data_IF_144344545339
#
_entry.id   IF_144344545339
#
_cell.length_a   1.000
_cell.length_b   1.000
_cell.length_c   1.000
_cell.angle_alpha   90.00
_cell.angle_beta   90.00
_cell.angle_gamma   90.00
#
_symmetry.space_group_name_H-M   'P 1'
#
loop_
_entity.id
_entity.type
_entity.pdbx_description
1 polymer ?
#
# COMPACT_ATOMS: atom_id res chain seq x y z
N UNK A 1 -20.32 -45.59 -37.75
CA UNK A 1 -20.52 -45.26 -36.22
C UNK A 1 -20.18 -43.79 -35.71
N UNK A 2 -21.09 -43.16 -36.38
CA UNK A 2 -20.76 -41.71 -36.08
C UNK A 2 -20.89 -40.92 -35.03
N UNK A 3 -20.07 -40.39 -34.29
CA UNK A 3 -19.84 -39.63 -32.50
C UNK A 3 -19.63 -38.79 -32.83
N UNK A 4 -20.97 -38.56 -32.26
CA UNK A 4 -21.29 -36.62 -32.33
C UNK A 4 -20.70 -36.02 -31.63
N UNK A 5 -20.20 -34.45 -32.62
CA UNK A 5 -19.68 -33.54 -32.14
C UNK A 5 -20.30 -32.67 -31.55
N UNK A 6 -21.03 -33.11 -30.25
CA UNK A 6 -21.88 -31.39 -29.84
C UNK A 6 -21.37 -30.79 -28.60
N UNK A 7 -20.66 -31.10 -28.52
CA UNK A 7 -20.10 -30.45 -26.93
C UNK A 7 -19.00 -28.84 -27.37
N UNK A 8 -18.98 -28.50 -28.82
CA UNK A 8 -18.48 -27.45 -28.89
C UNK A 8 -18.82 -25.99 -29.06
N UNK A 9 -20.86 -26.20 -28.81
CA UNK A 9 -21.24 -25.20 -29.07
C UNK A 9 -21.95 -24.07 -28.17
N UNK A 10 -21.65 -24.52 -27.22
CA UNK A 10 -22.49 -23.58 -26.18
C UNK A 10 -21.52 -22.93 -25.25
N UNK A 11 -20.65 -21.88 -25.77
CA UNK A 11 -19.89 -20.55 -25.02
C UNK A 11 -19.84 -18.80 -25.62
N UNK A 12 -20.42 -19.25 -27.21
CA UNK A 12 -20.08 -18.07 -27.62
C UNK A 12 -21.48 -16.97 -27.31
N UNK A 13 -21.88 -16.51 -26.18
CA UNK A 13 -22.41 -15.19 -26.07
C UNK A 13 -23.06 -14.76 -24.73
N UNK A 14 -22.46 -15.41 -23.83
CA UNK A 14 -23.13 -15.21 -22.50
C UNK A 14 -22.27 -13.42 -22.04
N UNK A 15 -23.63 -12.50 -21.43
CA UNK A 15 -22.88 -11.52 -21.47
C UNK A 15 -21.99 -11.23 -20.07
N UNK A 16 -21.48 -10.63 -20.32
CA UNK A 16 -20.09 -10.45 -19.13
C UNK A 16 -19.87 -9.74 -17.59
N UNK A 17 -21.49 -10.06 -17.37
CA UNK A 17 -22.01 -9.99 -15.79
C UNK A 17 -20.96 -11.10 -14.99
N UNK A 18 -20.68 -10.49 -13.41
CA UNK A 18 -19.94 -10.83 -12.85
C UNK A 18 -20.47 -12.05 -11.98
N UNK A 19 -19.69 -13.04 -11.83
CA UNK A 19 -20.72 -14.43 -11.58
C UNK A 19 -19.62 -15.31 -10.69
N UNK A 20 -20.16 -16.27 -10.71
CA UNK A 20 -19.18 -17.73 -9.23
C UNK A 20 -18.55 -18.51 -10.33
N UNK A 21 -17.49 -18.55 -10.52
CA UNK A 21 -16.59 -19.65 -10.80
C UNK A 21 -15.79 -20.57 -10.10
N UNK A 22 -16.12 -21.93 -10.50
CA UNK A 22 -15.91 -23.21 -9.78
C UNK A 22 -14.92 -24.24 -10.52
N UNK A 23 -14.77 -23.78 -11.58
CA UNK A 23 -13.13 -23.98 -12.18
C UNK A 23 -12.32 -23.01 -13.03
N UNK A 24 -11.03 -23.20 -11.93
CA UNK A 24 -10.74 -22.18 -12.50
C UNK A 24 -8.78 -22.39 -12.33
N UNK A 25 -8.65 -22.94 -13.63
CA UNK A 25 -7.24 -23.64 -14.47
C UNK A 25 -6.00 -22.19 -14.48
N UNK A 26 -5.56 -21.09 -14.05
CA UNK A 26 -4.61 -20.05 -14.69
C UNK A 26 -3.46 -21.07 -15.33
N UNK A 27 -3.15 -22.10 -14.46
CA UNK A 27 -1.54 -22.59 -15.03
C UNK A 27 -1.89 -23.51 -16.62
N UNK A 28 -3.13 -23.79 -16.69
CA UNK A 28 -3.56 -24.17 -17.99
C UNK A 28 -2.95 -23.51 -19.30
N UNK A 29 -2.55 -23.56 -20.15
CA UNK A 29 -1.81 -22.85 -21.35
C UNK A 29 -3.40 -22.33 -22.69
N UNK A 30 -3.95 -23.11 -22.35
CA UNK A 30 -5.13 -23.52 -23.31
C UNK A 30 -6.55 -22.86 -22.75
N UNK A 31 -6.46 -23.00 -21.32
CA UNK A 31 -7.63 -22.13 -20.15
C UNK A 31 -7.61 -20.78 -20.61
N UNK A 32 -6.07 -20.37 -20.13
CA UNK A 32 -5.62 -19.07 -20.26
C UNK A 32 -5.89 -18.47 -21.10
N UNK A 33 -5.36 -18.66 -22.45
CA UNK A 33 -5.59 -18.06 -23.59
C UNK A 33 -6.79 -18.21 -24.17
N UNK A 34 -8.20 -19.35 -23.87
CA UNK A 34 -8.93 -19.36 -24.32
C UNK A 34 -10.27 -18.40 -23.47
N UNK A 35 -10.37 -18.33 -22.33
CA UNK A 35 -10.82 -17.63 -21.37
C UNK A 35 -10.01 -16.49 -20.17
N UNK A 36 -8.73 -17.72 -19.70
CA UNK A 36 -8.80 -16.86 -18.29
C UNK A 36 -8.12 -15.36 -18.40
N UNK A 37 -7.20 -15.47 -19.45
CA UNK A 37 -6.71 -14.01 -19.78
C UNK A 37 -7.73 -12.90 -19.00
N UNK A 38 -8.70 -13.10 -20.15
CA UNK A 38 -9.59 -11.90 -20.13
C UNK A 38 -10.44 -11.52 -19.26
N UNK A 39 -10.78 -12.62 -18.01
CA UNK A 39 -11.45 -12.87 -17.31
C UNK A 39 -10.41 -12.32 -16.08
N UNK A 40 -9.34 -12.47 -15.58
CA UNK A 40 -8.36 -11.98 -15.03
C UNK A 40 -7.99 -11.25 -14.85
N UNK A 41 -8.04 -9.96 -16.13
CA UNK A 41 -7.60 -8.47 -16.81
C UNK A 41 -8.68 -7.81 -16.19
N UNK A 42 -9.78 -8.43 -16.33
CA UNK A 42 -11.58 -7.27 -15.97
C UNK A 42 -11.36 -7.41 -14.53
N UNK A 43 -10.60 -8.45 -13.56
CA UNK A 43 -10.71 -8.54 -12.12
C UNK A 43 -9.69 -7.57 -12.11
N UNK A 44 -8.94 -7.66 -12.42
CA UNK A 44 -7.83 -6.76 -12.20
C UNK A 44 -7.65 -5.32 -11.98
N UNK A 45 -8.44 -5.17 -13.48
CA UNK A 45 -8.51 -3.36 -13.68
C UNK A 45 -9.91 -2.59 -12.79
N UNK A 46 -10.92 -3.50 -12.12
CA UNK A 46 -11.76 -3.46 -11.14
C UNK A 46 -11.16 -3.45 -9.61
N UNK A 47 -10.39 -4.44 -9.51
CA UNK A 47 -9.52 -4.62 -8.19
C UNK A 47 -8.44 -3.14 -7.85
N UNK A 48 -7.94 -3.00 -9.14
CA UNK A 48 -7.15 -1.41 -8.83
C UNK A 48 -7.84 -0.29 -8.87
N UNK A 49 -9.10 -0.11 -9.61
CA UNK A 49 -10.15 1.01 -9.49
C UNK A 49 -10.63 1.28 -7.83
N UNK A 50 -11.13 -0.41 -7.59
CA UNK A 50 -11.65 -0.10 -5.79
C UNK A 50 -10.09 -0.11 -4.73
N UNK A 51 -9.30 -0.64 -5.03
CA UNK A 51 -8.33 -0.09 -4.09
C UNK A 51 -7.67 1.42 -4.11
N UNK A 52 -7.52 2.02 -5.62
CA UNK A 52 -7.55 3.56 -5.49
C UNK A 52 -8.29 4.07 -4.79
N UNK A 53 -9.52 4.24 -5.04
CA UNK A 53 -10.41 4.58 -4.29
C UNK A 53 -10.25 4.30 -2.66
N UNK A 54 -9.80 2.96 -2.83
CA UNK A 54 -9.75 2.71 -0.80
C UNK A 54 -8.82 3.89 0.03
N UNK A 55 -7.09 3.73 -1.12
CA UNK A 55 -6.08 4.47 -0.80
C UNK A 55 -6.50 5.50 -0.85
N UNK A 56 -7.12 6.63 -1.48
CA UNK A 56 -7.81 7.93 -1.66
C UNK A 56 -8.42 8.24 -0.38
N UNK A 57 -9.13 7.63 0.18
CA UNK A 57 -9.78 7.74 1.26
C UNK A 57 -9.48 7.57 2.51
N UNK A 58 -8.51 6.64 2.30
CA UNK A 58 -7.57 6.27 3.80
C UNK A 58 -6.64 7.27 3.57
N UNK A 59 -5.87 8.09 2.65
CA UNK A 59 -4.89 9.28 3.13
C UNK A 59 -5.86 10.18 2.94
N UNK A 60 -6.88 10.77 2.87
CA UNK A 60 -7.72 11.50 2.71
C UNK A 60 -7.36 12.72 3.82
N UNK A 61 -7.04 12.26 4.85
CA UNK A 61 -6.82 13.32 6.05
C UNK A 61 -4.92 13.83 6.07
N UNK A 62 -3.96 13.22 4.91
CA UNK A 62 -3.13 14.03 4.36
C UNK A 62 -3.38 15.05 3.83
N UNK A 63 -4.83 15.38 3.00
CA UNK A 63 -5.28 16.69 2.38
C UNK A 63 -5.87 17.60 3.53
N UNK A 64 -7.17 16.76 3.90
CA UNK A 64 -7.69 17.60 5.09
C UNK A 64 -7.06 18.55 6.29
N UNK A 65 -6.22 17.78 6.55
CA UNK A 65 -5.71 18.97 8.05
C UNK A 65 -4.77 20.08 7.27
N UNK A 66 -4.60 20.44 6.20
CA UNK A 66 -4.25 21.25 5.29
C UNK A 66 -4.98 22.25 5.23
N UNK A 67 -6.42 22.45 5.54
CA UNK A 67 -7.86 22.88 5.61
C UNK A 67 -7.96 23.71 6.60
N UNK A 68 -7.80 22.55 7.58
CA UNK A 68 -7.65 23.20 9.31
C UNK A 68 -6.95 24.06 9.82
N UNK A 69 -7.65 25.28 9.68
CA UNK A 69 -7.29 26.74 10.38
C UNK A 69 -7.50 26.73 11.48
N UNK A 70 -7.39 27.81 11.65
CA UNK A 70 -7.64 28.61 13.28
C UNK A 70 -8.63 28.70 13.90
N UNK A 71 -10.20 28.11 13.01
CA UNK A 71 -11.47 28.49 12.82
C UNK A 71 -11.91 26.49 13.98
N UNK A 72 -10.73 25.70 13.34
CA UNK A 72 -10.50 24.45 14.36
C UNK A 72 -10.37 23.99 15.15
N UNK A 73 -9.47 25.26 15.95
CA UNK A 73 -8.42 25.29 16.85
C UNK A 73 -7.65 23.58 17.23
N UNK A 74 -7.02 23.21 16.02
CA UNK A 74 -6.16 22.09 16.17
C UNK A 74 -4.77 22.90 15.57
N UNK A 75 -3.78 22.46 16.63
CA UNK A 75 -2.91 22.41 16.59
C UNK A 75 -1.91 21.74 15.63
N UNK A 76 -0.77 22.00 15.20
CA UNK A 76 0.35 21.10 14.50
C UNK A 76 0.44 19.80 14.90
N UNK A 77 0.61 19.26 16.24
CA UNK A 77 0.92 18.58 17.05
C UNK A 77 -0.78 17.37 17.05
N UNK A 78 -2.05 17.97 17.31
CA UNK A 78 -3.18 17.85 16.86
C UNK A 78 -3.23 17.53 15.00
N UNK A 79 -2.57 17.62 14.45
CA UNK A 79 -3.22 17.62 12.86
C UNK A 79 -2.04 16.31 12.69
N UNK A 80 -0.98 16.41 13.08
CA UNK A 80 -0.22 14.71 12.84
C UNK A 80 -0.63 13.64 13.63
N UNK A 81 -1.42 14.15 15.17
CA UNK A 81 -2.57 12.82 15.55
C UNK A 81 -3.76 12.73 14.03
N UNK A 82 -4.33 13.27 13.61
CA UNK A 82 -5.16 12.96 12.71
C UNK A 82 -4.94 12.54 11.76
N UNK A 83 -3.73 12.25 11.15
CA UNK A 83 -3.13 11.80 10.19
C UNK A 83 -2.32 10.21 10.25
N UNK A 84 -2.27 10.21 11.97
CA UNK A 84 -1.60 8.77 12.41
C UNK A 84 -2.76 8.03 12.57
N UNK A 85 -3.93 8.85 12.80
CA UNK A 85 -5.11 7.74 13.29
C UNK A 85 -5.56 6.83 12.15
N UNK A 86 -5.94 7.20 11.04
CA UNK A 86 -6.17 6.62 9.84
C UNK A 86 -5.31 5.67 9.32
N UNK A 87 -4.01 5.73 9.16
CA UNK A 87 -2.65 4.76 9.40
C UNK A 87 -3.15 3.75 10.04
N UNK A 88 -2.98 3.82 11.31
CA UNK A 88 -3.03 2.99 12.19
C UNK A 88 -4.33 1.87 12.06
N UNK A 89 -5.38 2.52 11.58
CA UNK A 89 -7.20 1.26 11.52
C UNK A 89 -6.25 0.80 10.04
N UNK A 90 -6.30 1.59 9.33
CA UNK A 90 -5.59 0.79 8.01
C UNK A 90 -4.66 -0.01 8.32
N UNK A 91 -3.92 -0.54 9.00
CA UNK A 91 -2.75 -1.22 9.09
C UNK A 91 -3.16 -2.56 9.46
N UNK A 92 -4.39 -2.50 10.98
CA UNK A 92 -4.81 -3.19 11.80
C UNK A 92 -5.55 -4.28 10.73
N UNK A 93 -6.49 -3.40 10.34
CA UNK A 93 -7.48 -3.84 9.49
C UNK A 93 -7.10 -4.70 8.02
N UNK A 94 -5.93 -4.64 7.38
CA UNK A 94 -5.14 -5.12 6.38
C UNK A 94 -5.40 -6.99 7.05
N UNK A 95 -4.98 -7.33 8.36
CA UNK A 95 -5.03 -8.51 8.77
C UNK A 95 -6.34 -9.25 8.82
N UNK A 96 -7.46 -9.01 9.00
CA UNK A 96 -8.80 -8.93 8.42
C UNK A 96 -9.32 -9.01 7.25
N UNK A 97 -9.43 -8.01 6.33
CA UNK A 97 -9.40 -8.24 5.22
C UNK A 97 -8.45 -9.24 3.96
N UNK A 98 -7.30 -9.69 4.38
CA UNK A 98 -6.18 -11.22 4.12
C UNK A 98 -7.28 -11.92 3.97
N UNK A 99 -8.30 -12.21 4.67
CA UNK A 99 -9.31 -13.64 5.51
C UNK A 99 -10.56 -13.02 4.39
N UNK A 100 -10.83 -12.08 4.36
CA UNK A 100 -12.37 -11.72 3.62
C UNK A 100 -12.53 -12.88 2.14
N UNK A 101 -11.49 -12.26 2.27
CA UNK A 101 -11.91 -12.88 0.27
C UNK A 101 -11.81 -14.54 0.44
N UNK A 102 -11.38 -15.07 0.92
CA UNK A 102 -11.26 -16.96 1.42
C UNK A 102 -12.53 -16.92 2.10
N UNK A 103 -13.21 -16.26 2.35
CA UNK A 103 -14.61 -16.06 3.49
C UNK A 103 -15.89 -16.17 2.70
N UNK A 104 -15.89 -14.56 1.83
CA UNK A 104 -17.14 -14.30 1.14
C UNK A 104 -16.86 -13.88 -0.13
N UNK A 105 -15.45 -14.16 -0.85
CA UNK A 105 -15.76 -14.55 -2.44
C UNK A 105 -14.50 -12.84 -2.81
N UNK A 106 -14.03 -12.70 -3.43
CA UNK A 106 -12.95 -11.64 -4.10
C UNK A 106 -14.42 -10.71 -4.23
N UNK A 107 -14.77 -10.99 -5.27
CA UNK A 107 -16.41 -10.25 -5.69
C UNK A 107 -16.89 -9.53 -4.64
N UNK A 108 -17.29 -10.17 -3.85
CA UNK A 108 -18.02 -9.86 -2.61
C UNK A 108 -17.85 -8.98 -1.77
N UNK A 109 -16.58 -9.18 -1.21
CA UNK A 109 -15.94 -8.51 -0.60
C UNK A 109 -15.48 -7.21 -0.67
N UNK A 110 -14.82 -6.77 -2.39
CA UNK A 110 -14.74 -5.87 -3.17
C UNK A 110 -16.07 -5.25 -3.06
N UNK A 111 -16.97 -5.37 -3.44
CA UNK A 111 -18.39 -4.69 -3.71
C UNK A 111 -18.74 -4.35 -1.83
N UNK A 112 -18.56 -5.08 -0.78
CA UNK A 112 -18.71 -4.48 0.58
C UNK A 112 -17.54 -3.34 0.82
N UNK A 113 -16.40 -3.60 0.71
CA UNK A 113 -15.55 -2.64 1.07
C UNK A 113 -14.94 -1.62 0.26
N UNK A 114 -15.55 -1.42 -0.99
CA UNK A 114 -15.95 -0.16 -1.67
C UNK A 114 -17.12 0.26 -1.00
N UNK A 115 -18.46 0.00 -1.00
CA UNK A 115 -19.22 0.53 -0.58
C UNK A 115 -19.09 0.81 1.19
N UNK A 116 -18.45 -0.02 1.84
CA UNK A 116 -18.39 0.89 3.07
C UNK A 116 -17.13 2.03 3.19
N UNK A 117 -16.78 2.24 1.93
CA UNK A 117 -15.84 4.17 2.03
C UNK A 117 -17.01 5.16 1.90
N UNK A 118 -17.94 5.06 1.54
CA UNK A 118 -18.87 6.10 1.49
C UNK A 118 -19.82 6.27 2.65
N UNK A 119 -19.00 5.52 4.09
CA UNK A 119 -19.23 6.11 5.50
C UNK A 119 -18.16 6.90 5.36
N UNK A 120 -16.95 7.19 5.30
CA UNK A 120 -16.08 8.07 5.83
C UNK A 120 -16.21 9.27 5.09
N UNK A 121 -16.51 8.94 3.75
CA UNK A 121 -16.71 10.06 2.65
C UNK A 121 -17.76 10.69 2.65
N UNK A 122 -18.74 10.22 3.16
CA UNK A 122 -20.08 11.14 3.36
C UNK A 122 -20.01 11.99 4.83
N UNK A 123 -19.51 11.10 5.78
CA UNK A 123 -19.39 12.23 6.91
C UNK A 123 -18.28 13.33 7.04
N UNK A 124 -17.18 13.00 6.55
CA UNK A 124 -15.88 14.06 6.32
C UNK A 124 -17.06 15.31 5.33
N UNK A 125 -17.43 14.90 4.63
CA UNK A 125 -18.18 15.83 3.64
C UNK A 125 -19.11 16.65 4.29
N UNK A 126 -19.96 15.89 5.15
CA UNK A 126 -20.95 16.89 5.97
C UNK A 126 -20.54 17.29 7.22
N UNK A 127 -19.48 16.75 8.29
CA UNK A 127 -19.62 17.00 9.51
C UNK A 127 -18.06 17.87 9.63
N UNK A 128 -17.33 17.57 8.54
CA UNK A 128 -16.12 19.02 8.84
C UNK A 128 -15.89 20.21 8.52
N UNK A 129 -16.44 21.00 9.62
CA UNK A 129 -17.22 22.23 9.78
C UNK A 129 -16.06 22.83 10.55
N UNK A 130 -16.19 24.45 10.72
CA UNK A 130 -15.47 25.27 11.68
C UNK A 130 -16.40 25.09 12.85
N UNK A 131 -15.72 24.92 13.98
CA UNK A 131 -16.31 24.54 15.45
C UNK A 131 -16.98 22.94 15.83
N UNK A 132 -16.37 21.94 14.83
CA UNK A 132 -16.76 20.77 15.07
C UNK A 132 -15.46 20.20 16.39
N UNK A 133 -16.02 19.33 17.63
CA UNK A 133 -14.89 18.85 18.21
C UNK A 133 -13.77 18.41 17.59
N UNK A 134 -12.23 18.06 18.38
CA UNK A 134 -11.02 18.00 17.82
C UNK A 134 -11.48 15.57 18.20
N UNK A 135 -12.37 15.48 18.94
CA UNK A 135 -12.83 14.49 19.12
C UNK A 135 -13.81 13.89 17.86
N UNK A 136 -14.30 14.70 17.52
CA UNK A 136 -15.17 14.16 16.15
C UNK A 136 -14.21 13.90 15.26
N UNK A 137 -13.10 14.99 14.83
CA UNK A 137 -12.47 15.19 14.00
C UNK A 137 -11.29 13.54 13.85
N UNK A 138 -11.07 13.15 15.15
CA UNK A 138 -10.55 11.95 15.66
C UNK A 138 -11.25 10.64 14.86
N UNK A 139 -12.64 10.46 15.53
CA UNK A 139 -13.40 9.79 14.95
C UNK A 139 -13.59 9.90 13.39
N UNK A 140 -13.84 10.39 12.85
CA UNK A 140 -13.91 10.74 11.07
C UNK A 140 -12.80 10.28 10.57
N UNK A 141 -11.52 10.86 11.29
CA UNK A 141 -10.19 10.36 10.66
C UNK A 141 -9.93 8.69 11.15
N UNK A 142 -10.51 8.02 12.21
CA UNK A 142 -10.54 6.43 12.16
C UNK A 142 -11.32 5.64 11.15
N UNK A 143 -12.47 6.43 11.28
CA UNK A 143 -13.32 5.69 10.14
C UNK A 143 -12.72 5.84 8.31
N UNK A 144 -11.77 6.61 8.47
CA UNK A 144 -11.23 6.94 7.02
C UNK A 144 -10.49 5.70 6.86
N UNK A 145 -9.79 5.54 7.97
CA UNK A 145 -8.81 4.03 7.94
C UNK A 145 -9.40 2.77 7.52
N UNK A 146 -10.72 2.45 7.20
CA UNK A 146 -11.14 1.25 6.44
C UNK A 146 -10.93 1.14 5.07
N UNK A 147 -10.38 2.30 4.32
CA UNK A 147 -9.96 2.44 3.28
C UNK A 147 -8.81 1.85 3.02
N UNK A 148 -7.71 1.52 3.81
CA UNK A 148 -6.24 1.38 4.07
C UNK A 148 -6.15 -0.94 3.85
N UNK A 149 -7.61 -1.00 4.62
CA UNK A 149 -7.48 -2.73 4.68
C UNK A 149 -7.94 -3.41 3.32
N UNK A 150 -7.81 -2.46 2.06
CA UNK A 150 -8.60 -2.49 0.57
C UNK A 150 -7.15 -3.35 0.04
N UNK A 151 -6.06 -2.76 0.28
CA UNK A 151 -4.43 -2.97 0.07
C UNK A 151 -4.79 -4.42 -0.16
N UNK A 152 -5.16 -5.25 1.27
CA UNK A 152 -4.94 -6.76 1.63
C UNK A 152 -5.89 -7.80 1.29
N UNK A 153 -7.30 -7.31 1.09
CA UNK A 153 -7.87 -7.71 -0.06
C UNK A 153 -8.24 -8.09 -1.55
N UNK A 154 -7.56 -7.13 -1.98
CA UNK A 154 -7.11 -6.61 -2.90
C UNK A 154 -6.01 -7.94 -4.06
N UNK A 155 -5.09 -7.66 -3.48
CA UNK A 155 -3.72 -8.47 -3.48
C UNK A 155 -4.32 -9.87 -3.68
N UNK A 156 -5.09 -10.39 -2.55
CA UNK A 156 -5.35 -11.82 -2.07
C UNK A 156 -6.65 -12.17 -3.17
N UNK A 157 -7.02 -11.43 -3.45
CA UNK A 157 -7.69 -11.53 -4.42
C UNK A 157 -7.20 -12.37 -6.05
N UNK A 158 -6.54 -11.20 -6.65
CA UNK A 158 -5.74 -10.85 -7.76
C UNK A 158 -4.67 -12.36 -7.62
N UNK A 159 -3.63 -12.50 -6.54
CA UNK A 159 -3.17 -13.74 -6.80
C UNK A 159 -3.76 -14.65 -6.86
N UNK A 160 -5.03 -14.87 -6.80
CA UNK A 160 -5.95 -16.28 -7.14
C UNK A 160 -5.67 -16.21 -8.42
N UNK A 161 -6.55 -15.04 -9.42
CA UNK A 161 -6.79 -15.16 -10.60
C UNK A 161 -6.02 -15.62 -11.61
N UNK A 162 -4.54 -14.70 -11.20
CA UNK A 162 -3.33 -15.24 -12.49
C UNK A 162 -2.26 -16.32 -12.02
N UNK A 163 -1.55 -16.56 -13.50
CA UNK A 163 -1.19 -17.87 -12.97
C UNK A 163 0.38 -17.09 -12.39
N UNK A 164 1.53 -18.35 -12.09
CA UNK A 164 2.56 -17.66 -11.12
C UNK A 164 3.64 -16.83 -12.02
N UNK A 165 3.56 -17.70 -13.54
CA UNK A 165 4.61 -17.15 -14.70
C UNK A 165 4.05 -15.30 -14.69
N UNK A 166 2.45 -15.04 -14.21
CA UNK A 166 2.42 -13.56 -14.19
C UNK A 166 1.95 -13.15 -13.40
N UNK A 167 1.97 -13.90 -12.45
CA UNK A 167 1.61 -13.23 -10.46
C UNK A 167 1.93 -12.33 -10.38
N UNK A 168 3.68 -11.83 -10.36
CA UNK A 168 4.03 -10.83 -10.18
C UNK A 168 4.39 -9.52 -10.46
N UNK A 169 3.91 -9.40 -11.99
CA UNK A 169 3.55 -8.54 -12.67
C UNK A 169 2.16 -7.91 -12.30
N UNK A 170 0.60 -8.69 -12.32
CA UNK A 170 -0.44 -8.62 -11.76
C UNK A 170 -0.12 -8.04 -11.01
N UNK A 171 0.37 -8.43 -9.41
CA UNK A 171 0.19 -7.72 -8.22
C UNK A 171 1.11 -6.72 -8.50
N UNK A 172 2.20 -6.58 -8.62
CA UNK A 172 2.71 -5.49 -8.81
C UNK A 172 2.35 -3.99 -9.37
N UNK A 173 1.00 -4.12 -10.56
CA UNK A 173 0.06 -3.07 -11.15
C UNK A 173 -0.79 -3.22 -10.15
N UNK A 174 -1.20 -3.87 -9.45
CA UNK A 174 -2.05 -3.88 -9.27
C UNK A 174 -1.82 -3.09 -7.55
N UNK A 175 -1.09 -3.10 -7.00
CA UNK A 175 -0.41 -2.06 -5.20
C UNK A 175 -0.11 -0.71 -6.32
N UNK A 176 0.46 -0.83 -7.73
CA UNK A 176 0.95 0.57 -7.69
C UNK A 176 0.22 1.14 -8.17
N UNK A 177 -0.94 0.70 -9.13
CA UNK A 177 -2.55 1.22 -9.44
C UNK A 177 -3.47 2.13 -8.07
N UNK A 178 -3.26 1.00 -6.85
CA UNK A 178 -3.58 1.36 -5.54
C UNK A 178 -2.70 2.36 -4.89
N UNK A 179 -1.53 2.83 -4.73
CA UNK A 179 -0.52 3.57 -4.66
C UNK A 179 -1.26 5.32 -5.11
N UNK A 180 -1.10 4.92 -6.27
CA UNK A 180 -1.49 6.25 -7.45
C UNK A 180 -2.59 6.68 -6.52
N UNK A 181 -3.37 6.11 -5.80
CA UNK A 181 -4.57 6.97 -4.89
C UNK A 181 -3.98 7.80 -3.72
N UNK A 182 -2.95 7.71 -3.10
CA UNK A 182 -2.11 8.59 -2.55
C UNK A 182 -1.81 10.10 -3.08
N UNK A 183 -1.05 10.15 -4.20
CA UNK A 183 -1.10 11.09 -5.05
C UNK A 183 -2.31 11.65 -5.51
N UNK A 184 -3.21 10.47 -5.92
CA UNK A 184 -4.69 11.59 -6.45
C UNK A 184 -5.30 12.52 -5.70
N UNK A 185 -5.52 12.29 -4.43
CA UNK A 185 -6.36 12.43 -3.37
C UNK A 185 -5.61 13.62 -2.63
N UNK A 186 -4.28 14.23 -2.99
CA UNK A 186 -3.69 15.10 -2.89
C UNK A 186 -3.71 15.97 -4.00
N UNK A 187 -3.95 15.80 -5.28
CA UNK A 187 -4.29 16.63 -6.36
C UNK A 187 -6.00 16.83 -6.34
N UNK A 188 -6.78 16.19 -6.04
CA UNK A 188 -7.85 16.25 -5.27
C UNK A 188 -8.11 17.86 -4.75
N UNK A 189 -7.34 17.55 -3.57
CA UNK A 189 -7.11 18.29 -2.63
C UNK A 189 -6.73 19.69 -3.03
N UNK A 190 -5.41 19.69 -3.88
CA UNK A 190 -4.81 21.09 -4.44
C UNK A 190 -6.40 21.40 -5.12
N UNK A 191 -6.93 20.94 -6.14
CA UNK A 191 -7.91 21.21 -6.99
C UNK A 191 -9.09 21.93 -6.17
N UNK A 192 -9.58 21.98 -5.02
CA UNK A 192 -10.22 22.21 -3.93
C UNK A 192 -9.73 23.51 -3.86
N UNK A 193 -8.51 23.51 -3.12
CA UNK A 193 -8.01 24.34 -2.40
C UNK A 193 -8.10 25.50 -3.43
N UNK A 194 -7.46 25.36 -4.80
CA UNK A 194 -7.40 26.55 -5.73
C UNK A 194 -8.41 26.96 -6.14
N UNK A 195 -9.71 26.17 -6.18
CA UNK A 195 -11.00 26.56 -7.01
C UNK A 195 -11.97 27.17 -5.93
N UNK A 196 -12.14 26.50 -4.49
CA UNK A 196 -13.60 26.60 -3.60
C UNK A 196 -12.96 27.19 -2.77
N UNK A 197 -11.90 26.96 -2.29
CA UNK A 197 -11.04 28.05 -1.13
C UNK A 197 -11.01 26.35 -0.15
N UNK A 198 -9.98 27.28 1.24
CA UNK A 198 -9.85 26.45 2.08
C UNK A 198 -11.21 26.26 3.64
N UNK A 199 -12.28 27.03 3.03
CA UNK A 199 -13.44 27.09 3.74
C UNK A 199 -14.38 25.36 3.47
N UNK A 200 -13.99 24.91 2.49
CA UNK A 200 -14.50 23.55 2.15
C UNK A 200 -13.80 22.60 1.95
N UNK A 201 -13.23 22.02 2.76
CA UNK A 201 -12.75 20.64 2.90
C UNK A 201 -13.58 19.51 2.95
N UNK A 202 -14.83 19.57 3.19
CA UNK A 202 -15.95 18.56 2.94
C UNK A 202 -16.37 18.18 1.42
N UNK A 203 -15.83 19.68 0.88
CA UNK A 203 -15.60 18.82 -1.03
C UNK A 203 -14.87 17.86 -1.38
N UNK A 204 -13.21 17.93 -1.04
CA UNK A 204 -12.72 17.26 -1.15
C UNK A 204 -12.84 15.35 -0.95
N UNK A 205 -13.62 15.17 0.20
CA UNK A 205 -14.42 14.00 0.36
C UNK A 205 -15.32 13.91 -0.53
N UNK A 206 -16.53 15.13 -0.61
CA UNK A 206 -17.67 14.26 -1.48
C UNK A 206 -17.46 14.18 -2.99
N UNK A 207 -16.09 14.80 -3.35
CA UNK A 207 -15.81 13.99 -5.15
C UNK A 207 -15.66 12.79 -5.23
N UNK A 208 -15.27 12.22 -3.95
CA UNK A 208 -15.39 10.56 -4.03
C UNK A 208 -16.02 10.11 -4.00
N UNK A 209 -17.68 10.29 -3.62
CA UNK A 209 -19.07 9.52 -3.46
C UNK A 209 -19.17 8.71 -4.86
N UNK A 210 -19.35 9.58 -5.90
CA UNK A 210 -19.81 9.26 -7.23
C UNK A 210 -18.44 7.91 -7.29
N UNK A 211 -17.20 7.96 -7.24
CA UNK A 211 -16.07 7.34 -7.35
C UNK A 211 -16.78 6.03 -6.70
N UNK A 212 -16.61 5.82 -5.67
CA UNK A 212 -16.93 5.21 -4.68
C UNK A 212 -18.54 4.34 -5.62
N UNK A 213 -19.43 4.92 -5.26
CA UNK A 213 -20.64 4.53 -5.77
C UNK A 213 -20.02 3.26 -7.25
N UNK A 214 -19.26 4.02 -7.98
CA UNK A 214 -18.89 3.20 -9.48
C UNK A 214 -17.91 2.23 -8.87
N UNK A 215 -16.89 2.25 -8.40
CA UNK A 215 -16.20 1.08 -7.84
C UNK A 215 -16.73 -0.17 -6.95
N UNK A 216 -18.19 0.46 -6.14
CA UNK A 216 -19.07 -0.53 -5.58
C UNK A 216 -20.01 -1.49 -6.59
N UNK A 217 -20.63 -0.69 -7.69
CA UNK A 217 -21.34 -1.40 -8.37
C UNK A 217 -20.35 -1.89 -10.02
N UNK A 218 -19.98 -1.59 -10.52
CA UNK A 218 -18.51 -1.75 -11.03
C UNK A 218 -17.73 -3.24 -10.68
N UNK A 219 -17.63 -3.64 -9.22
CA UNK A 219 -17.60 -4.81 -8.48
C UNK A 219 -18.42 -5.57 -8.70
N UNK A 220 -19.52 -5.29 -8.42
CA UNK A 220 -20.67 -5.77 -8.39
C UNK A 220 -21.44 -6.49 -9.87
N UNK A 221 -21.31 -5.90 -10.93
CA UNK A 221 -21.80 -6.49 -11.87
C UNK A 221 -20.49 -6.97 -12.94
N UNK A 222 -19.06 -6.92 -12.83
CA UNK A 222 -18.16 -7.43 -13.51
C UNK A 222 -17.47 -7.85 -12.87
N UNK A 223 -17.09 -8.23 -11.65
CA UNK A 223 -16.23 -8.90 -10.63
C UNK A 223 -16.45 -10.28 -10.55
N UNK A 224 -15.60 -10.98 -10.40
CA UNK A 224 -16.19 -12.95 -10.57
C UNK A 224 -15.61 -13.17 -8.60
N UNK A 225 -16.41 -13.92 -8.42
CA UNK A 225 -15.81 -14.98 -7.21
C UNK A 225 -15.67 -16.20 -7.44
N UNK A 226 -14.22 -16.29 -7.38
CA UNK A 226 -13.62 -17.95 -6.96
C UNK A 226 -13.96 -18.77 -6.05
N UNK A 227 -14.63 -20.06 -6.23
CA UNK A 227 -15.34 -20.79 -5.42
C UNK A 227 -13.98 -21.48 -4.34
N UNK A 228 -12.85 -21.71 -5.63
CA UNK A 228 -11.80 -22.84 -4.91
C UNK A 228 -10.47 -21.88 -4.18
N UNK A 229 -10.96 -20.55 -3.72
CA UNK A 229 -9.99 -19.93 -2.85
C UNK A 229 -10.58 -20.14 -1.59
N UNK A 230 -10.21 -20.68 -0.55
CA UNK A 230 -9.90 -20.26 0.09
C UNK A 230 -9.11 -20.32 1.47
N UNK A 231 -9.33 -19.79 2.66
CA UNK A 231 -8.28 -19.37 3.46
C UNK A 231 -7.73 -20.94 4.30
N UNK A 232 -6.40 -20.66 3.71
CA UNK A 232 -5.72 -21.90 4.51
C UNK A 232 -5.31 -21.88 5.74
N UNK A 233 -6.09 -22.95 6.73
CA UNK A 233 -5.69 -22.89 7.90
C UNK A 233 -4.50 -23.27 8.10
N UNK A 234 -4.09 -22.31 9.04
CA UNK A 234 -2.36 -22.77 9.51
C UNK A 234 -1.69 -21.67 9.14
N UNK A 235 -1.73 -21.53 8.06
CA UNK A 235 -0.90 -20.92 7.26
C UNK A 235 -0.11 -19.30 7.97
N UNK A 236 -0.94 -19.12 8.44
CA UNK A 236 -0.64 -17.97 8.79
C UNK A 236 -0.10 -17.61 10.42
N UNK A 237 -0.54 -18.79 11.14
CA UNK A 237 0.06 -19.55 12.67
C UNK A 237 1.77 -19.86 12.31
N UNK A 238 1.95 -20.56 11.51
CA UNK A 238 3.00 -21.28 10.66
C UNK A 238 3.85 -20.19 10.52
N UNK A 239 3.87 -19.30 9.76
CA UNK A 239 4.35 -18.07 9.22
C UNK A 239 4.88 -17.27 10.45
N UNK A 240 4.27 -16.98 11.65
CA UNK A 240 4.18 -16.31 12.72
C UNK A 240 5.52 -16.83 13.57
N UNK A 241 6.06 -17.87 13.27
CA UNK A 241 6.86 -18.40 13.93
C UNK A 241 8.12 -18.59 13.02
N UNK A 242 7.75 -18.06 11.65
CA UNK A 242 9.29 -17.83 10.93
C UNK A 242 10.03 -16.92 11.05
N UNK A 243 11.11 -16.59 11.37
CA UNK A 243 12.23 -15.32 11.85
C UNK A 243 12.14 -14.34 10.46
N UNK A 244 11.93 -14.94 9.21
CA UNK A 244 12.13 -14.23 8.10
C UNK A 244 10.45 -13.33 8.08
N UNK A 245 9.68 -13.54 8.77
CA UNK A 245 8.11 -13.02 9.04
C UNK A 245 8.75 -11.21 9.68
N UNK A 246 9.26 -11.49 10.39
CA UNK A 246 9.63 -10.69 11.39
C UNK A 246 10.40 -9.48 11.05
N UNK A 247 11.67 -10.56 10.25
CA UNK A 247 12.61 -9.25 9.41
C UNK A 247 12.00 -9.18 8.13
N UNK A 248 11.18 -9.29 7.73
CA UNK A 248 10.67 -8.71 6.27
C UNK A 248 9.87 -7.64 6.97
N UNK A 249 8.78 -7.69 7.58
CA UNK A 249 8.22 -7.29 8.47
C UNK A 249 8.93 -5.69 8.68
N UNK A 250 9.91 -5.90 9.41
CA UNK A 250 10.93 -4.27 9.78
C UNK A 250 11.57 -3.74 8.71
N UNK A 251 11.99 -4.43 8.08
CA UNK A 251 12.16 -3.87 6.50
C UNK A 251 11.05 -3.29 5.62
N UNK A 252 9.64 -4.20 5.69
CA UNK A 252 8.48 -3.22 5.01
C UNK A 252 8.08 -1.56 5.69
N UNK A 253 8.34 -2.23 6.84
CA UNK A 253 8.18 -0.61 7.61
C UNK A 253 9.27 0.55 7.22
N UNK A 254 10.38 -0.02 6.80
CA UNK A 254 11.34 1.59 6.42
C UNK A 254 11.00 1.73 5.29
N UNK A 255 10.59 0.76 4.11
CA UNK A 255 10.17 1.06 2.67
C UNK A 255 8.57 1.42 2.64
N UNK A 256 7.88 0.63 2.85
CA UNK A 256 6.37 1.26 2.80
C UNK A 256 5.74 1.93 3.83
N UNK A 257 6.41 1.76 5.13
CA UNK A 257 6.18 2.52 6.49
C UNK A 257 6.38 4.14 6.09
N UNK A 258 7.54 3.82 5.49
CA UNK A 258 8.22 5.55 5.12
C UNK A 258 7.30 6.04 3.88
N UNK A 259 6.83 5.48 2.71
CA UNK A 259 5.87 6.08 2.02
C UNK A 259 5.07 6.57 1.68
N UNK A 260 4.15 5.78 3.16
CA UNK A 260 2.73 6.40 3.57
C UNK A 260 2.91 7.33 4.70
N UNK A 261 3.51 7.09 5.63
CA UNK A 261 4.08 7.66 6.37
C UNK A 261 4.26 9.13 6.39
N UNK A 262 5.39 9.57 5.33
CA UNK A 262 5.69 10.74 4.27
C UNK A 262 4.81 11.31 3.62
N UNK A 263 3.81 10.06 2.88
CA UNK A 263 2.91 10.63 2.44
C UNK A 263 1.17 11.54 3.02
N UNK A 264 1.36 10.95 4.00
CA UNK A 264 0.25 11.83 5.25
C UNK A 264 1.23 12.37 6.06
N UNK A 265 2.50 13.02 6.19
CA UNK A 265 2.76 14.44 6.96
C UNK A 265 3.13 15.41 5.72
N UNK A 266 4.14 15.08 4.73
CA UNK A 266 4.90 16.03 3.93
C UNK A 266 4.23 17.46 3.72
N UNK A 267 3.14 17.67 3.56
CA UNK A 267 2.06 18.81 3.47
C UNK A 267 2.10 20.08 4.67
N UNK A 268 1.58 19.15 5.55
CA UNK A 268 2.20 19.29 6.96
C UNK A 268 3.42 19.77 7.54
N UNK A 269 4.16 18.90 7.40
CA UNK A 269 5.64 19.28 7.42
C UNK A 269 6.06 20.43 6.74
N UNK A 270 5.85 20.78 5.38
CA UNK A 270 5.88 21.66 5.03
C UNK A 270 5.77 23.19 5.38
N UNK A 271 3.80 23.24 5.55
CA UNK A 271 3.72 24.09 6.01
C UNK A 271 4.45 24.73 7.94
N UNK A 272 4.45 23.82 8.63
CA UNK A 272 5.27 24.20 9.96
C UNK A 272 6.93 24.71 9.89
N UNK A 273 7.91 23.82 9.10
CA UNK A 273 8.76 24.21 9.06
C UNK A 273 8.99 24.94 8.38
N UNK A 274 8.93 25.57 6.99
CA UNK A 274 8.57 26.48 6.50
C UNK A 274 7.46 27.11 6.14
N UNK A 275 7.47 27.63 7.02
CA UNK A 275 5.94 28.47 7.33
C UNK A 275 5.89 30.16 6.28
N UNK A 276 7.64 30.48 6.48
CA UNK A 276 7.70 31.90 5.39
C UNK A 276 7.28 31.43 3.88
N UNK A 277 7.12 30.76 3.55
CA UNK A 277 7.16 29.97 2.04
C UNK A 277 5.86 29.81 2.10
N UNK A 278 5.35 28.74 2.81
CA UNK A 278 4.04 27.93 2.61
C UNK A 278 3.24 28.30 3.66
N UNK A 279 2.92 29.96 3.61
CA UNK A 279 1.92 30.42 4.31
C UNK A 279 0.56 30.37 4.00
N UNK A 280 0.42 29.96 2.69
CA UNK A 280 -1.02 29.39 2.33
C UNK A 280 -1.08 27.70 2.41
N UNK A 281 -2.39 26.72 2.79
CA UNK A 281 -2.16 25.53 2.42
C UNK A 281 -1.93 25.60 0.59
N UNK A 282 -2.78 26.48 0.06
CA UNK A 282 -2.66 26.24 -1.68
C UNK A 282 -0.98 25.92 -1.72
N UNK A 283 0.15 26.53 -1.57
CA UNK A 283 1.36 26.86 -2.18
C UNK A 283 2.22 25.35 -1.15
N UNK A 284 1.89 24.67 -0.22
CA UNK A 284 2.01 23.42 0.32
C UNK A 284 1.77 22.33 -0.81
N UNK A 285 0.19 22.67 -1.17
CA UNK A 285 -0.48 21.76 -1.97
C UNK A 285 0.09 21.26 -3.24
N UNK A 286 1.11 22.29 -3.69
CA UNK A 286 1.95 22.19 -5.39
C UNK A 286 2.92 21.07 -5.03
N UNK A 287 3.25 20.80 -4.11
CA UNK A 287 4.42 19.61 -3.96
C UNK A 287 3.88 18.72 -3.22
N UNK A 288 2.56 18.74 -2.57
CA UNK A 288 2.55 17.33 -1.56
C UNK A 288 2.55 16.02 -2.83
N UNK A 289 1.73 15.89 -3.37
CA UNK A 289 1.81 15.05 -4.28
C UNK A 289 2.60 14.28 -5.33
N UNK A 290 3.64 15.07 -5.49
CA UNK A 290 4.73 15.08 -6.24
C UNK A 290 5.27 13.75 -5.82
N UNK A 291 5.51 13.45 -4.47
CA UNK A 291 6.33 12.64 -3.71
C UNK A 291 5.50 10.84 -3.89
N UNK A 292 4.21 10.91 -3.43
CA UNK A 292 3.63 9.93 -3.48
C UNK A 292 3.16 9.16 -4.95
N UNK A 293 3.25 9.75 -5.99
CA UNK A 293 3.21 10.22 -7.39
C UNK A 293 4.49 9.43 -7.71
N UNK A 294 5.66 10.04 -7.70
CA UNK A 294 6.70 9.27 -8.34
C UNK A 294 7.67 7.63 -7.40
N UNK A 295 7.08 8.07 -5.87
CA UNK A 295 7.12 6.67 -5.16
C UNK A 295 6.23 5.46 -6.18
N UNK A 296 4.95 5.35 -6.15
CA UNK A 296 4.50 5.07 -7.05
C UNK A 296 4.80 4.40 -8.08
N UNK A 297 5.09 5.31 -9.18
CA UNK A 297 5.43 4.97 -10.56
C UNK A 297 6.64 4.40 -10.83
N UNK A 298 7.83 4.39 -9.76
CA UNK A 298 9.44 4.36 -9.61
C UNK A 298 9.15 2.57 -8.93
N UNK A 299 8.19 2.26 -8.20
CA UNK A 299 7.87 0.95 -7.32
C UNK A 299 8.16 -0.27 -8.55
N UNK A 300 7.62 -0.32 -10.10
CA UNK A 300 7.78 -1.52 -10.65
C UNK A 300 9.56 -1.71 -11.34
N UNK A 301 10.24 -0.42 -10.87
CA UNK A 301 11.82 -0.42 -11.32
C UNK A 301 12.39 -1.01 -10.31
N UNK A 302 12.15 -0.70 -9.13
CA UNK A 302 12.53 -1.67 -7.73
C UNK A 302 12.54 -3.15 -7.78
N UNK A 303 11.48 -3.74 -8.35
CA UNK A 303 11.01 -5.07 -8.46
C UNK A 303 11.94 -5.31 -9.75
N UNK A 304 11.78 -4.97 -10.73
CA UNK A 304 12.48 -5.37 -11.93
C UNK A 304 14.31 -5.17 -11.61
N UNK A 305 14.42 -4.17 -11.11
CA UNK A 305 16.13 -4.62 -10.42
C UNK A 305 16.34 -5.76 -9.58
N UNK A 306 15.17 -5.70 -8.62
CA UNK A 306 15.53 -6.80 -7.79
C UNK A 306 15.37 -8.53 -8.15
N UNK A 307 14.92 -8.75 -9.68
CA UNK A 307 14.92 -9.61 -10.56
C UNK A 307 16.18 -9.59 -10.89
N UNK A 308 16.66 -8.69 -11.49
CA UNK A 308 17.95 -9.21 -11.86
C UNK A 308 19.32 -9.12 -11.66
N UNK A 309 19.39 -8.58 -9.96
CA UNK A 309 20.63 -8.43 -9.20
C UNK A 309 20.17 -9.09 -7.50
N UNK A 310 18.88 -9.46 -7.65
CA UNK A 310 19.11 -9.91 -6.32
C UNK A 310 18.38 -8.76 -5.29
N UNK A 311 17.22 -9.46 -4.69
CA UNK A 311 16.29 -8.33 -3.92
C UNK A 311 17.20 -7.80 -2.48
N UNK A 312 17.79 -8.29 -1.95
CA UNK A 312 18.83 -8.39 -0.83
C UNK A 312 19.68 -7.06 -0.93
N UNK A 313 20.27 -7.25 -2.41
CA UNK A 313 21.02 -6.80 -2.89
C UNK A 313 20.24 -5.18 -2.83
N UNK A 314 19.60 -4.80 -3.70
CA UNK A 314 18.89 -3.94 -4.12
C UNK A 314 18.34 -3.06 -3.11
N UNK A 315 17.62 -3.83 -2.15
CA UNK A 315 16.97 -3.24 -0.56
C UNK A 315 18.27 -2.49 -0.02
N UNK A 316 19.37 -3.45 0.08
CA UNK A 316 20.80 -3.06 0.99
C UNK A 316 20.80 -1.38 0.55
N UNK A 317 21.53 -0.99 -0.74
CA UNK A 317 21.82 -0.06 -1.29
C UNK A 317 20.86 0.89 -1.31
N UNK A 318 19.03 0.36 -1.43
CA UNK A 318 18.02 1.40 -1.38
C UNK A 318 18.21 2.25 -0.11
N UNK A 319 18.42 1.35 1.18
CA UNK A 319 18.36 2.05 2.47
C UNK A 319 19.49 2.76 2.75
N UNK A 320 20.31 2.49 2.38
CA UNK A 320 21.78 3.43 2.35
C UNK A 320 21.24 4.72 1.75
N UNK A 321 21.03 4.59 0.62
CA UNK A 321 20.28 5.80 -0.33
C UNK A 321 18.82 6.38 0.41
N UNK A 322 18.41 5.64 1.01
CA UNK A 322 17.24 6.38 2.23
C UNK A 322 17.70 7.31 2.76
N UNK A 323 18.94 6.56 3.75
CA UNK A 323 19.95 7.30 4.93
C UNK A 323 20.09 8.50 4.83
N UNK A 324 21.15 8.55 3.41
CA UNK A 324 21.83 9.46 2.28
C UNK A 324 20.56 10.93 2.41
N UNK A 325 19.64 10.37 1.95
CA UNK A 325 18.61 11.06 1.75
C UNK A 325 17.90 12.16 3.03
N UNK A 326 17.70 10.81 3.94
CA UNK A 326 17.27 11.22 4.90
C UNK A 326 18.09 12.09 5.87
N UNK A 327 19.46 12.44 5.83
CA UNK A 327 20.49 13.17 5.94
C UNK A 327 20.64 14.27 4.98
N UNK A 328 20.17 14.52 4.33
CA UNK A 328 20.10 15.69 3.06
C UNK A 328 18.71 16.74 3.77
N UNK A 329 17.46 15.76 3.94
CA UNK A 329 16.62 16.38 4.65
C UNK A 329 17.53 17.04 5.89
N UNK A 330 17.50 16.62 6.78
CA UNK A 330 18.24 17.24 8.24
C UNK A 330 19.19 18.04 8.19
N UNK A 331 20.36 17.71 6.94
CA UNK A 331 20.94 19.28 6.44
C UNK A 331 20.11 20.40 6.00
N UNK A 332 19.43 20.43 5.19
CA UNK A 332 18.51 21.07 5.13
C UNK A 332 17.38 21.81 5.55
N UNK A 333 16.66 21.24 6.74
CA UNK A 333 15.90 21.59 8.05
C UNK A 333 17.23 22.31 8.62
N UNK A 334 18.09 22.18 9.10
CA UNK A 334 19.09 23.06 10.10
C UNK A 334 19.62 24.19 9.33
N UNK A 335 19.86 24.29 7.62
CA UNK A 335 19.95 25.51 7.15
C UNK A 335 19.30 26.22 6.47
N UNK A 336 18.03 26.04 6.87
CA UNK A 336 16.59 26.59 6.28
C UNK A 336 16.20 26.50 4.60
N UNK A 337 17.07 25.47 3.76
CA UNK A 337 17.28 25.33 2.26
C UNK A 337 15.99 24.55 1.83
N UNK A 338 15.09 25.42 1.57
CA UNK A 338 13.43 24.59 0.91
C UNK A 338 14.36 23.99 -0.68
N UNK A 339 14.72 24.51 -1.37
CA UNK A 339 15.17 23.57 -2.58
C UNK A 339 15.94 22.25 -1.90
N UNK A 340 16.99 22.05 -1.10
CA UNK A 340 17.78 20.86 -1.03
C UNK A 340 16.56 20.16 0.33
N UNK A 341 15.47 20.79 0.95
CA UNK A 341 14.48 20.42 1.59
C UNK A 341 13.60 19.12 0.72
N UNK A 342 12.85 19.85 -0.24
CA UNK A 342 12.04 19.60 -1.55
C UNK A 342 12.91 18.26 -2.45
N UNK A 343 14.14 18.73 -2.25
CA UNK A 343 15.03 17.42 -3.19
C UNK A 343 15.15 16.30 -2.16
N UNK A 344 15.68 16.69 -1.19
CA UNK A 344 15.78 15.26 -0.46
C UNK A 344 14.58 14.80 0.24
N UNK A 345 13.23 15.00 0.27
CA UNK A 345 12.12 14.64 0.31
C UNK A 345 11.72 14.02 -1.10
N UNK A 346 11.49 14.51 -2.07
CA UNK A 346 11.49 13.55 -3.32
C UNK A 346 12.57 12.71 -3.47
N UNK A 347 13.67 12.59 -3.22
CA UNK A 347 14.69 11.35 -3.17
C UNK A 347 14.01 10.40 -2.53
N UNK A 348 13.56 10.11 -1.09
CA UNK A 348 12.93 9.70 -0.44
C UNK A 348 11.66 9.02 -0.85
N UNK A 349 10.65 9.61 -1.26
CA UNK A 349 9.72 8.90 -1.93
C UNK A 349 10.38 8.13 -2.92
N UNK A 350 11.08 8.72 -4.21
CA UNK A 350 11.59 7.43 -5.38
C UNK A 350 12.11 6.33 -4.44
N UNK A 351 12.87 6.64 -3.67
CA UNK A 351 13.76 5.21 -2.75
C UNK A 351 12.73 4.33 -1.69
N UNK A 352 11.63 5.10 -1.62
CA UNK A 352 10.65 4.37 -0.56
C UNK A 352 10.32 3.51 -1.51
N UNK A 353 9.91 4.23 -2.88
CA UNK A 353 9.21 3.56 -3.89
C UNK A 353 9.92 2.14 -4.52
N UNK A 354 11.35 2.21 -4.79
CA UNK A 354 11.96 1.74 -5.24
C UNK A 354 12.10 0.34 -3.72
N UNK A 355 11.98 0.55 -2.59
CA UNK A 355 12.05 -0.12 -1.62
C UNK A 355 11.24 -0.72 -1.45
N UNK A 356 10.06 -0.48 -1.65
CA UNK A 356 8.69 -1.25 -1.44
C UNK A 356 9.00 -2.31 -2.89
N UNK A 357 9.03 -2.18 -4.29
CA UNK A 357 9.54 -3.13 -4.81
C UNK A 357 10.36 -4.42 -4.90
N UNK A 358 11.35 -4.02 -4.41
CA UNK A 358 12.51 -4.95 -3.82
C UNK A 358 12.65 -6.16 -2.94
N UNK A 359 11.57 -5.20 -1.69
CA UNK A 359 11.47 -6.01 0.00
C UNK A 359 10.55 -6.87 -0.50
N UNK A 360 9.32 -6.55 -1.28
CA UNK A 360 8.28 -7.44 -1.87
C UNK A 360 8.71 -8.66 -2.47
N UNK A 361 9.76 -8.80 -3.62
CA UNK A 361 10.08 -9.74 -4.42
C UNK A 361 11.14 -10.25 -3.78
N UNK A 362 11.73 -9.85 -2.40
CA UNK A 362 12.56 -10.95 -1.47
C UNK A 362 11.25 -12.38 -0.95
N UNK A 363 10.41 -11.89 -0.50
CA UNK A 363 9.42 -12.66 0.40
C UNK A 363 9.19 -13.80 -0.07
N UNK A 364 8.82 -14.35 -1.26
CA UNK A 364 8.69 -14.97 -2.70
C UNK A 364 10.14 -15.83 -2.18
N UNK A 365 11.09 -15.29 -3.18
CA UNK A 365 12.26 -15.82 -3.42
C UNK A 365 13.03 -16.64 -1.72
N UNK A 366 12.94 -15.77 -0.64
CA UNK A 366 13.30 -16.55 0.65
C UNK A 366 12.58 -17.93 0.81
N UNK A 367 11.32 -18.08 0.21
CA UNK A 367 10.42 -19.77 0.38
C UNK A 367 10.81 -20.35 -0.11
N UNK A 368 11.11 -19.61 -1.30
CA UNK A 368 11.44 -20.73 -3.14
C UNK A 368 12.83 -21.27 -2.34
N UNK A 369 13.65 -20.03 -1.46
CA UNK A 369 15.12 -20.92 -1.47
C UNK A 369 15.12 -22.06 -0.22
N UNK A 370 14.19 -21.78 0.65
CA UNK A 370 13.95 -22.66 1.64
C UNK A 370 13.28 -24.28 0.95
N UNK A 371 12.26 -24.31 0.23
CA UNK A 371 11.30 -25.22 -0.83
C UNK A 371 12.91 -25.70 -1.75
N UNK A 372 13.83 -25.65 -1.76
CA UNK A 372 14.98 -25.95 -2.73
C UNK A 372 16.14 -26.98 -2.06
N UNK A 373 15.76 -26.83 -0.77
CA UNK A 373 16.57 -27.04 -0.14
C UNK A 373 16.16 -28.52 0.88
N UNK A 374 14.28 -28.36 0.63
CA UNK A 374 14.06 -29.42 1.10
C UNK A 374 13.90 -29.82 0.12
N UNK A 375 13.74 -30.10 -0.89
CA UNK A 375 13.36 -30.76 -2.41
C UNK A 375 14.92 -31.40 -2.69
N UNK A 376 16.42 -30.88 -2.00
CA UNK A 376 17.54 -31.42 -1.91
C UNK A 376 17.59 -32.30 -1.10
N UNK A 377 17.17 -32.62 0.23
CA UNK A 377 16.55 -33.28 1.10
C UNK A 377 15.74 -34.53 0.78
N UNK A 378 15.25 -34.53 -0.28
CA UNK A 378 14.45 -35.42 -0.86
C UNK A 378 12.53 -35.30 -0.72
N UNK A 379 12.38 -34.23 -0.56
CA UNK A 379 10.73 -33.81 -0.24
C UNK A 379 10.36 -33.78 -1.80
N UNK A 380 8.59 -34.37 -1.91
CA UNK A 380 8.32 -33.99 -3.35
C UNK A 380 8.20 -32.61 -3.60
N UNK A 381 9.46 -32.19 -4.71
CA UNK A 381 9.16 -31.03 -5.69
C UNK A 381 7.85 -30.06 -4.88
N UNK A 382 6.54 -30.58 -5.90
CA UNK A 382 5.34 -30.14 -5.86
C UNK A 382 4.91 -29.76 -4.51
N UNK A 383 4.82 -30.61 -3.72
CA UNK A 383 4.74 -30.05 -2.23
C UNK A 383 5.14 -29.55 -1.72
N UNK A 384 6.36 -28.78 -1.75
CA UNK A 384 7.93 -28.12 -1.26
C UNK A 384 7.12 -26.39 -2.27
N UNK A 385 7.50 -26.63 -3.33
CA UNK A 385 6.62 -25.44 -3.80
C UNK A 385 5.62 -25.24 -3.14
N UNK A 386 4.56 -25.97 -3.56
CA UNK A 386 3.00 -25.78 -2.83
C UNK A 386 3.33 -24.52 -1.37
N UNK A 387 4.05 -25.32 -0.50
CA UNK A 387 4.21 -24.91 0.64
C UNK A 387 4.76 -23.22 0.69
N UNK A 388 5.76 -23.21 -0.16
CA UNK A 388 6.96 -22.00 -0.05
C UNK A 388 5.48 -21.14 -1.02
N UNK A 389 4.64 -21.63 -1.75
CA UNK A 389 3.49 -20.39 -2.21
C UNK A 389 2.60 -20.06 -0.68
N UNK A 390 2.15 -20.91 -0.19
CA UNK A 390 0.80 -20.58 0.70
C UNK A 390 1.87 -19.75 2.12
N UNK A 391 3.06 -20.14 2.30
CA UNK A 391 3.96 -19.46 3.38
C UNK A 391 4.25 -17.61 2.71
N UNK A 392 4.83 -17.90 1.66
CA UNK A 392 4.51 -16.27 1.13
C UNK A 392 3.59 -15.47 1.07
N UNK A 393 2.72 -16.17 0.76
CA UNK A 393 1.21 -15.17 0.24
C UNK A 393 0.53 -14.77 1.82
N UNK A 394 0.74 -15.66 2.85
CA UNK A 394 0.84 -15.34 4.52
C UNK A 394 1.84 -14.46 5.05
N UNK A 395 2.64 -14.48 4.38
CA UNK A 395 3.77 -13.20 4.82
C UNK A 395 3.73 -11.77 3.88
N UNK A 396 3.08 -12.14 3.32
CA UNK A 396 3.02 -10.60 2.15
C UNK A 396 1.47 -9.67 3.11
N UNK A 397 0.64 -10.66 3.84
CA UNK A 397 -0.61 -10.14 4.21
C UNK A 397 0.49 -9.71 5.70
N UNK A 398 0.95 -10.37 6.16
CA UNK A 398 1.74 -9.72 7.75
C UNK A 398 2.30 -8.37 7.23
N UNK A 399 3.63 -8.61 7.03
CA UNK A 399 4.24 -7.57 6.12
C UNK A 399 3.90 -6.71 5.83
N UNK A 400 2.51 -6.53 4.91
CA UNK A 400 1.49 -5.42 4.77
C UNK A 400 1.05 -4.68 5.55
N UNK A 401 0.31 -5.24 6.76
CA UNK A 401 0.04 -4.99 7.62
C UNK A 401 1.13 -3.91 8.59
N UNK A 402 2.08 -4.71 9.17
CA UNK A 402 3.13 -4.15 9.61
C UNK A 402 3.40 -3.25 8.96
N UNK A 403 3.88 -3.07 7.90
CA UNK A 403 4.97 -2.03 6.92
C UNK A 403 3.90 -1.03 7.20
N UNK A 404 2.76 -0.93 6.65
CA UNK A 404 1.77 0.45 6.89
C UNK A 404 1.39 0.93 8.17
N UNK A 405 1.54 -0.41 9.16
CA UNK A 405 1.92 0.38 11.05
C UNK A 405 3.28 2.17 10.60
N UNK A 406 4.26 1.55 9.86
CA UNK A 406 5.46 2.44 10.04
C UNK A 406 4.63 3.61 9.66
N UNK A 407 3.42 4.03 9.38
CA UNK A 407 2.86 5.26 8.49
C UNK A 407 2.86 6.06 9.72
N UNK A 408 2.07 5.10 11.04
CA UNK A 408 1.93 5.75 12.07
C UNK A 408 3.15 5.80 13.24
N UNK A 409 4.32 5.61 12.87
CA UNK A 409 5.61 5.63 13.45
C UNK A 409 6.37 6.92 12.98
N UNK A 410 5.99 6.87 11.67
CA UNK A 410 6.61 8.15 11.20
C UNK A 410 5.61 9.04 11.64
N UNK A 411 4.44 9.37 11.31
CA UNK A 411 3.61 10.46 12.07
C UNK A 411 3.98 10.86 13.66
N UNK A 412 4.21 9.89 14.24
CA UNK A 412 3.84 10.04 15.35
C UNK A 412 5.41 10.48 15.94
N UNK A 413 6.80 10.10 15.29
CA UNK A 413 7.62 10.60 15.22
C UNK A 413 8.41 12.25 15.10
N UNK A 414 7.42 12.84 13.73
CA UNK A 414 6.96 14.04 13.43
C UNK A 414 6.31 14.66 14.84
N UNK A 415 5.25 14.25 15.13
CA UNK A 415 4.48 14.82 16.29
C UNK A 415 5.63 15.30 17.75
N UNK A 416 6.17 14.01 17.73
CA UNK A 416 7.05 14.60 18.91
C UNK A 416 8.13 14.91 18.90
N UNK A 417 8.76 15.12 17.73
CA UNK A 417 10.04 16.20 17.25
C UNK A 417 9.05 17.84 17.08
N UNK A 418 8.13 18.35 16.59
CA UNK A 418 8.00 19.05 16.78
C UNK A 418 7.49 20.00 17.75
N UNK A 419 6.71 18.92 18.91
CA UNK A 419 6.40 19.32 20.30
C UNK A 419 7.87 19.81 20.67
N UNK A 420 8.88 18.80 21.03
CA UNK A 420 10.08 19.19 21.73
C UNK A 420 10.37 20.02 21.40
N UNK A 421 10.53 20.38 19.74
CA UNK A 421 11.81 21.44 19.43
C UNK A 421 11.51 22.14 18.64
N UNK A 422 10.14 22.42 17.88
CA UNK A 422 9.49 23.16 17.20
C UNK A 422 10.18 22.78 15.58
N UNK A 423 10.93 21.84 15.28
CA UNK A 423 11.41 21.30 14.13
C UNK A 423 11.41 20.10 13.97
N UNK A 424 11.40 19.20 12.70
CA UNK A 424 11.54 18.06 12.30
C UNK A 424 12.67 17.09 12.12
N UNK A 425 13.59 18.01 13.00
CA UNK A 425 15.37 17.29 13.12
C UNK A 425 15.73 16.49 14.16
N UNK A 426 14.76 15.72 15.06
CA UNK A 426 14.41 14.51 15.94
C UNK A 426 13.76 13.38 15.16
N UNK A 427 13.15 13.49 14.26
CA UNK A 427 12.82 12.70 13.52
C UNK A 427 13.49 12.31 12.37
N UNK A 428 14.15 13.49 11.49
CA UNK A 428 14.93 12.63 10.53
C UNK A 428 16.23 11.80 11.20
N UNK A 429 16.58 12.13 11.72
CA UNK A 429 17.87 11.53 13.33
C UNK A 429 16.98 9.97 13.09
N UNK A 430 16.05 9.73 13.86
CA UNK A 430 15.40 8.64 14.04
C UNK A 430 15.16 7.76 12.77
N UNK A 431 14.88 8.22 11.64
CA UNK A 431 15.08 7.49 10.28
C UNK A 431 16.34 7.42 9.84
N UNK A 432 17.09 8.21 10.04
CA UNK A 432 18.56 7.96 9.98
C UNK A 432 18.98 6.78 10.52
N UNK A 433 18.62 6.31 11.90
CA UNK A 433 19.30 5.54 12.61
C UNK A 433 18.48 4.18 12.33
N UNK A 434 16.85 4.35 11.73
CA UNK A 434 16.08 3.00 11.45
C UNK A 434 16.57 2.62 9.86
N UNK A 435 16.82 3.17 8.86
CA UNK A 435 17.70 2.97 7.61
C UNK A 435 18.47 2.19 7.73
N UNK A 436 19.58 2.72 8.97
CA UNK A 436 21.06 2.08 9.55
C UNK A 436 21.13 0.79 9.80
N UNK A 437 19.75 0.41 10.76
CA UNK A 437 19.27 -0.59 11.25
C UNK A 437 18.66 -1.66 10.19
N UNK A 438 17.99 -1.33 9.52
CA UNK A 438 17.42 -1.87 7.88
C UNK A 438 18.91 -2.39 7.39
N UNK A 439 19.91 -1.79 6.63
CA UNK A 439 20.80 -1.91 6.15
C UNK A 439 22.05 -2.80 6.78
N UNK A 440 21.87 -2.68 8.18
CA UNK A 440 22.55 -3.64 8.95
C UNK A 440 22.16 -5.45 9.21
N UNK A 441 20.83 -5.52 9.07
CA UNK A 441 19.74 -6.24 9.28
C UNK A 441 20.12 -6.55 7.79
N UNK A 442 19.22 -6.03 6.63
CA UNK A 442 19.83 -6.33 5.47
C UNK A 442 21.21 -7.68 4.94
N UNK A 443 22.01 -6.61 5.79
CA UNK A 443 23.89 -7.18 4.68
C UNK A 443 23.60 -8.65 5.89
N UNK A 444 23.32 -8.69 7.10
CA UNK A 444 23.72 -9.53 8.26
C UNK A 444 23.15 -10.72 7.64
N UNK A 445 21.78 -10.87 7.54
CA UNK A 445 20.75 -11.79 7.26
C UNK A 445 20.60 -12.45 5.93
N UNK A 446 20.89 -11.32 4.79
CA UNK A 446 20.93 -11.93 3.35
C UNK A 446 22.17 -11.73 2.38
N UNK A 447 23.17 -10.90 2.97
CA UNK A 447 24.38 -10.74 1.86
C UNK A 447 25.56 -11.16 2.53
N UNK A 448 25.91 -10.99 4.06
CA UNK A 448 26.92 -11.73 4.32
C UNK A 448 27.00 -13.50 4.45
N UNK A 449 27.99 -14.24 3.60
CA UNK A 449 28.48 -15.28 3.65
C UNK A 449 28.05 -15.87 5.11
N UNK A 450 26.83 -17.07 4.76
CA UNK A 450 26.83 -17.75 5.82
C UNK A 450 25.99 -19.20 5.42
N UNK A 451 26.48 -20.86 5.86
CA UNK A 451 25.58 -21.79 5.43
C UNK A 451 24.38 -21.71 5.31
N UNK A 452 23.71 -20.83 6.03
CA UNK A 452 22.11 -20.90 6.14
C UNK A 452 21.66 -19.48 5.41
N UNK A 453 22.16 -18.74 4.54
CA UNK A 453 21.47 -17.91 3.94
C UNK A 453 20.71 -18.73 2.44
N UNK A 454 19.76 -17.85 2.50
CA UNK A 454 18.69 -18.18 1.64
C UNK A 454 19.06 -18.12 -0.11
N UNK A 455 19.87 -19.05 -0.78
CA UNK A 455 20.16 -18.20 -1.72
C UNK A 455 19.04 -18.06 -3.07
N UNK A 456 20.08 -16.95 -3.68
CA UNK A 456 18.97 -16.47 -4.54
C UNK A 456 18.11 -14.99 -3.88
N UNK A 457 18.25 -14.63 -3.02
CA UNK A 457 16.96 -13.82 -2.30
C UNK A 457 18.06 -12.24 -2.55
#
# INVERSE_FOLDING_TARGET
MTVTTEAARTERGRPLRGRRIDDWRPEEPEFWAATGARVARRNLVLSIFSEHIGFSVWTLWSVVVLFLGPAYGVDPAGKFLLTSVPALVGAVLRIPYTFAVGRFGGRNWTVFSAALLLVPAVLAAFLIKPGVSYSTLLILAAVAGVGGGNFASSMANINAFYPQRLKGWALGINAGGGNLGVAVVQLVGLLVLATAGKEHPGLVAGIYIPFIVLAALGAALYMDNLTQVRNERGAMREVCRDPHTWIMSLLYIGTFGSFIGFGFAFGQVLQVQFKADFDTPVKAAYLTFLGPLLGSLIRPVGGRLADRIGGAKVTFWNFVAMAVAAALVLTASRTGSLALFITGFVLLFGFSGVGNGSTYKMIPAIFMAKARLRIAGGEDPDAARHEARRLSGALIGIAGAIGAFGGVLVNVAFRQSFLDSGTGDAAYLVFIAFYALCCLVTWTVYLRRHPRRPEGV
#
